data_IF_970991949624
#
_entry.id   IF_970991949624
#
_cell.length_a   1.000
_cell.length_b   1.000
_cell.length_c   1.000
_cell.angle_alpha   90.00
_cell.angle_beta   90.00
_cell.angle_gamma   90.00
#
_symmetry.space_group_name_H-M   'P 1'
#
loop_
_entity.id
_entity.type
_entity.pdbx_description
1 polymer ?
#
# COMPACT_ATOMS: atom_id res chain seq x y z
N UNK A 1 -10.09 10.93 21.80
CA UNK A 1 -10.00 9.75 20.95
C UNK A 1 -8.89 9.62 19.95
N UNK A 2 -8.10 8.34 20.48
CA UNK A 2 -6.93 8.27 19.35
C UNK A 2 -7.50 7.68 17.89
N UNK A 3 -7.14 8.43 17.02
CA UNK A 3 -7.49 8.46 15.31
C UNK A 3 -5.77 8.25 14.90
N UNK A 4 -6.01 6.91 14.71
CA UNK A 4 -5.09 5.74 13.87
C UNK A 4 -5.53 5.30 12.07
N UNK A 5 -4.75 6.31 11.21
CA UNK A 5 -4.81 5.58 9.92
C UNK A 5 -3.69 4.84 9.52
N UNK A 6 -3.86 3.55 8.81
CA UNK A 6 -2.93 2.80 8.37
C UNK A 6 -3.00 2.74 7.14
N UNK A 7 -1.88 3.29 6.42
CA UNK A 7 -1.88 3.34 4.85
C UNK A 7 -0.69 2.59 4.39
N UNK A 8 -0.93 1.57 2.94
CA UNK A 8 0.05 0.31 2.40
C UNK A 8 -0.53 -0.12 1.49
N UNK A 9 -0.11 -1.39 1.36
CA UNK A 9 -0.64 -2.37 -0.16
C UNK A 9 -1.32 -3.18 0.78
N UNK A 10 -1.30 -4.61 -0.07
CA UNK A 10 -1.99 -6.04 0.08
C UNK A 10 -1.26 -6.55 1.90
N UNK A 11 -0.30 -5.86 2.52
CA UNK A 11 0.40 -6.06 3.97
C UNK A 11 -0.23 -5.65 4.85
N UNK A 12 -0.59 -4.36 4.44
CA UNK A 12 -1.96 -3.33 5.42
C UNK A 12 -2.91 -3.87 4.95
N UNK A 13 -3.71 -3.94 3.98
CA UNK A 13 -5.46 -4.57 3.63
C UNK A 13 -5.26 -6.09 4.57
N UNK A 14 -4.80 -6.96 4.39
CA UNK A 14 -4.61 -8.37 4.85
C UNK A 14 -5.10 -9.42 3.61
N UNK A 15 -4.19 -9.34 2.62
CA UNK A 15 -4.56 -10.23 1.37
C UNK A 15 -4.75 -11.37 1.81
N UNK A 16 -5.62 -12.32 1.39
CA UNK A 16 -5.77 -13.44 1.62
C UNK A 16 -6.51 -13.60 3.10
N UNK A 17 -6.67 -12.66 4.32
CA UNK A 17 -7.06 -12.62 5.45
C UNK A 17 -8.30 -12.43 5.58
N UNK A 18 -9.30 -12.84 7.20
CA UNK A 18 -10.20 -11.69 7.36
C UNK A 18 -9.27 -10.57 8.20
N UNK A 19 -10.42 -9.48 8.10
CA UNK A 19 -9.90 -8.15 8.46
C UNK A 19 -9.37 -8.12 9.86
N UNK A 20 -10.27 -8.83 10.82
CA UNK A 20 -10.08 -9.02 12.68
C UNK A 20 -8.43 -9.88 12.41
N UNK A 21 -7.62 -10.24 11.50
CA UNK A 21 -6.59 -11.46 11.98
C UNK A 21 -4.97 -10.38 11.36
N UNK A 22 -5.33 -8.88 10.81
CA UNK A 22 -4.81 -7.60 10.14
C UNK A 22 -4.06 -7.07 11.64
N UNK A 23 -2.87 -6.51 10.98
CA UNK A 23 -2.40 -5.40 12.38
C UNK A 23 -3.33 -4.40 12.72
N UNK A 24 -3.81 -3.83 11.64
CA UNK A 24 -4.51 -2.75 12.59
C UNK A 24 -5.29 -3.19 13.03
N UNK A 25 -6.23 -3.94 12.77
CA UNK A 25 -7.48 -4.51 13.41
C UNK A 25 -6.97 -5.00 14.92
N UNK A 26 -5.83 -6.03 15.37
CA UNK A 26 -4.97 -6.06 16.66
C UNK A 26 -4.97 -4.96 16.87
N UNK A 27 -4.27 -4.04 16.37
CA UNK A 27 -4.11 -2.67 17.45
C UNK A 27 -5.05 -2.03 17.98
N UNK A 28 -6.43 -2.13 16.83
CA UNK A 28 -7.88 -1.45 17.45
C UNK A 28 -8.22 -2.37 18.76
N UNK A 29 -8.22 -3.70 18.74
CA UNK A 29 -8.78 -4.33 19.70
C UNK A 29 -7.53 -4.43 21.08
N UNK A 30 -6.14 -3.85 21.11
CA UNK A 30 -5.33 -4.08 22.05
C UNK A 30 -5.99 -2.63 22.70
N UNK A 31 -6.12 -1.79 21.99
CA UNK A 31 -6.31 -0.69 22.76
C UNK A 31 -7.38 -0.35 23.35
N UNK A 32 -8.72 -1.09 22.53
CA UNK A 32 -10.21 -1.75 23.43
C UNK A 32 -9.49 -2.19 24.87
N UNK A 33 -9.30 -3.14 24.81
CA UNK A 33 -8.66 -3.76 25.81
C UNK A 33 -7.61 -3.10 27.30
N UNK A 34 -7.33 -1.86 26.89
CA UNK A 34 -6.44 -1.26 27.15
C UNK A 34 -7.34 0.07 28.16
N UNK A 35 -9.46 -0.05 27.29
CA UNK A 35 -9.58 1.06 27.64
C UNK A 35 -9.58 2.52 26.96
N UNK A 36 -8.77 2.28 25.79
CA UNK A 36 -8.22 4.05 25.07
C UNK A 36 -9.79 3.44 24.17
N UNK A 37 -10.03 4.88 23.94
CA UNK A 37 -10.95 5.32 23.06
C UNK A 37 -9.97 5.42 22.07
N UNK A 38 -10.27 4.52 20.75
CA UNK A 38 -9.95 5.05 19.37
C UNK A 38 -10.45 4.51 18.26
N UNK A 39 -10.41 4.93 17.16
CA UNK A 39 -10.39 5.10 15.74
C UNK A 39 -9.59 4.74 14.82
N UNK A 40 -10.02 3.24 13.78
CA UNK A 40 -8.75 3.14 13.64
C UNK A 40 -9.01 2.84 11.84
N UNK A 41 -8.29 3.34 10.88
CA UNK A 41 -8.80 3.39 9.69
C UNK A 41 -7.87 2.29 9.02
N UNK A 42 -8.08 1.52 8.08
CA UNK A 42 -7.14 0.75 7.30
C UNK A 42 -7.68 0.88 5.96
N UNK A 43 -6.09 1.59 5.70
CA UNK A 43 -6.73 2.01 3.74
C UNK A 43 -5.38 1.38 3.45
N UNK A 44 -5.28 -0.15 3.69
CA UNK A 44 -4.43 -0.76 2.95
C UNK A 44 -4.65 -0.82 1.60
N UNK A 45 -4.16 -1.37 0.44
CA UNK A 45 -4.85 -1.44 -1.12
C UNK A 45 -3.74 -2.29 -1.74
N UNK A 46 -4.29 -3.48 -1.75
CA UNK A 46 -3.67 -4.85 -2.66
C UNK A 46 -3.33 -4.24 -4.05
N UNK A 47 -1.96 -4.02 -4.57
CA UNK A 47 -1.57 -3.41 -5.78
C UNK A 47 -1.63 -1.86 -5.58
N UNK A 48 -1.73 -1.49 -4.17
CA UNK A 48 -1.11 0.30 -4.26
C UNK A 48 0.32 0.09 -4.33
N UNK A 49 0.92 1.50 -4.50
CA UNK A 49 2.48 1.64 -4.85
C UNK A 49 2.57 2.99 -4.06
N UNK A 50 4.13 3.18 -3.94
CA UNK A 50 4.62 4.07 -2.75
C UNK A 50 4.04 5.83 -3.64
N UNK A 51 3.76 5.59 -5.04
CA UNK A 51 3.26 6.53 -5.80
C UNK A 51 1.77 7.47 -5.16
N UNK A 52 0.70 6.55 -4.71
CA UNK A 52 -0.20 6.85 -4.34
C UNK A 52 -0.48 7.08 -2.43
N UNK A 53 0.59 7.18 -2.17
CA UNK A 53 0.23 7.15 -0.66
C UNK A 53 -0.04 9.28 -0.30
N UNK A 54 0.82 10.18 -0.86
CA UNK A 54 0.46 11.17 -0.93
C UNK A 54 -1.29 11.69 -1.41
N UNK A 55 -1.88 11.08 -1.92
CA UNK A 55 -2.83 11.31 -2.10
C UNK A 55 -3.89 10.71 -1.27
N UNK A 56 -3.72 9.35 -0.54
CA UNK A 56 -4.41 8.96 -0.03
C UNK A 56 -4.09 9.18 1.35
N UNK A 57 -3.19 10.01 2.21
CA UNK A 57 -2.67 10.64 3.31
C UNK A 57 -3.88 12.36 3.46
N UNK A 58 -3.32 12.98 2.16
CA UNK A 58 -4.56 14.33 2.14
C UNK A 58 -5.55 13.53 2.32
N UNK A 59 -6.64 12.76 1.76
CA UNK A 59 -7.58 12.42 1.48
C UNK A 59 -7.99 11.89 3.03
N UNK A 60 -7.23 10.94 4.09
CA UNK A 60 -7.49 10.60 4.98
C UNK A 60 -7.23 11.64 6.43
N UNK A 61 -6.40 12.91 5.97
CA UNK A 61 -6.09 14.09 6.92
C UNK A 61 -7.64 14.91 6.65
N UNK A 62 -8.11 14.93 5.45
CA UNK A 62 -9.45 15.69 5.01
C UNK A 62 -10.70 15.25 5.75
N UNK A 63 -11.19 13.27 5.80
CA UNK A 63 -12.19 13.18 6.28
C UNK A 63 -12.07 12.28 7.80
N UNK A 64 -10.62 11.97 7.83
CA UNK A 64 -10.84 11.49 9.27
C UNK A 64 -10.09 12.19 10.21
N UNK A 65 -9.26 13.54 9.86
CA UNK A 65 -8.29 13.59 11.10
C UNK A 65 -7.13 12.94 11.75
N UNK A 66 -6.79 11.89 11.39
CA UNK A 66 -6.48 10.99 12.12
C UNK A 66 -4.73 11.50 13.13
N UNK A 67 -4.62 11.76 13.93
CA UNK A 67 -3.68 11.32 14.68
C UNK A 67 -2.13 11.07 14.70
N UNK A 68 -2.32 10.24 14.46
CA UNK A 68 -0.96 9.10 13.60
C UNK A 68 -1.19 8.36 12.87
N UNK A 69 -0.14 8.51 11.57
CA UNK A 69 0.24 7.98 10.47
C UNK A 69 1.11 6.51 10.68
N UNK A 70 0.38 5.36 9.88
CA UNK A 70 1.27 4.51 10.48
C UNK A 70 1.46 4.42 8.45
N UNK A 71 2.76 4.40 7.90
CA UNK A 71 2.50 4.09 6.42
C UNK A 71 3.52 2.96 6.01
N UNK A 72 3.16 1.82 5.84
CA UNK A 72 3.61 1.05 5.24
C UNK A 72 4.11 1.42 4.05
N UNK A 73 5.96 0.94 3.33
CA UNK A 73 6.47 1.20 2.68
C UNK A 73 6.58 -0.15 1.65
N UNK A 74 6.54 -0.23 0.65
CA UNK A 74 7.06 -1.25 -0.12
C UNK A 74 8.58 -0.98 -0.74
N UNK A 75 9.04 -2.02 -1.33
CA UNK A 75 10.16 -1.80 -2.27
C UNK A 75 9.99 -0.58 -3.27
N UNK A 76 10.75 -0.12 -3.54
CA UNK A 76 11.27 1.06 -4.92
C UNK A 76 10.86 0.68 -6.11
N UNK A 77 10.66 -0.40 -6.55
CA UNK A 77 10.47 -1.44 -7.74
C UNK A 77 9.13 -1.19 -8.03
N UNK A 78 8.51 -1.47 -7.08
CA UNK A 78 7.26 -1.17 -7.07
C UNK A 78 6.56 0.15 -7.72
N UNK A 79 7.29 0.84 -8.43
CA UNK A 79 6.68 2.25 -9.67
C UNK A 79 5.61 1.13 -10.60
N UNK A 80 4.71 3.15 -10.48
CA UNK A 80 3.15 2.85 -11.48
C UNK A 80 3.69 2.68 -12.45
N UNK A 81 3.18 1.37 -13.50
CA UNK A 81 3.14 1.38 -14.85
C UNK A 81 1.93 1.99 -14.97
N UNK A 82 1.51 2.98 -15.73
CA UNK A 82 0.30 3.66 -15.93
C UNK A 82 -0.31 3.51 -16.84
N UNK A 83 -1.55 3.14 -16.99
CA UNK A 83 -1.92 2.88 -18.59
C UNK A 83 -3.16 4.00 -18.29
N UNK A 84 -2.92 5.04 -18.93
CA UNK A 84 -4.36 6.36 -18.61
C UNK A 84 -5.47 6.13 -19.77
N UNK A 85 -7.16 6.36 -19.36
CA UNK A 85 -7.72 6.61 -20.58
C UNK A 85 -7.77 7.90 -20.78
N UNK A 86 -8.19 8.04 -21.95
CA UNK A 86 -8.23 9.33 -22.89
C UNK A 86 -9.67 9.73 -22.30
N UNK A 87 -10.55 9.13 -21.45
CA UNK A 87 -12.24 9.54 -21.48
C UNK A 87 -12.15 9.95 -19.65
N UNK A 88 -12.42 11.36 -19.41
CA UNK A 88 -12.28 12.52 -18.11
C UNK A 88 -13.20 11.21 -17.29
N UNK A 89 -14.03 10.65 -17.42
CA UNK A 89 -14.73 10.12 -16.60
C UNK A 89 -13.79 8.96 -15.89
N UNK A 90 -13.41 8.32 -16.44
CA UNK A 90 -12.41 7.50 -15.91
C UNK A 90 -11.25 8.48 -15.11
N UNK A 91 -10.87 9.29 -14.70
CA UNK A 91 -10.02 9.96 -14.40
C UNK A 91 -10.02 10.38 -12.90
N UNK A 92 -11.23 9.68 -11.96
CA UNK A 92 -11.55 10.10 -11.00
C UNK A 92 -11.24 8.62 -9.95
N UNK A 93 -10.47 8.95 -8.79
CA UNK A 93 -10.48 8.30 -8.03
C UNK A 93 -11.68 8.05 -7.13
N UNK A 94 -12.71 6.91 -7.15
CA UNK A 94 -13.63 7.06 -6.14
C UNK A 94 -13.38 6.15 -5.13
N UNK A 95 -13.87 6.87 -3.54
CA UNK A 95 -13.43 6.09 -2.24
C UNK A 95 -14.56 5.82 -1.65
N UNK A 96 -14.92 5.22 -0.90
CA UNK A 96 -15.89 4.47 0.19
C UNK A 96 -14.93 3.74 1.18
N UNK A 97 -15.84 2.93 1.94
CA UNK A 97 -15.66 2.85 3.39
C UNK A 97 -16.50 1.45 4.00
N UNK A 98 -15.90 0.79 4.35
CA UNK A 98 -17.12 -0.48 5.34
C UNK A 98 -16.50 -0.08 6.50
N UNK A 99 -17.32 0.05 7.54
CA UNK A 99 -17.42 0.75 8.91
C UNK A 99 -17.70 -0.69 9.73
N UNK A 100 -17.01 -1.39 10.91
CA UNK A 100 -16.88 -2.14 11.75
C UNK A 100 -16.66 -1.28 13.24
N UNK A 101 -17.59 -0.82 13.81
CA UNK A 101 -17.82 -0.03 14.89
C UNK A 101 -17.36 1.08 14.54
N UNK A 102 -15.53 1.39 15.15
CA UNK A 102 -14.64 1.74 15.02
C UNK A 102 -13.40 2.19 14.80
N UNK A 103 -13.63 1.01 13.66
CA UNK A 103 -12.65 0.01 12.66
C UNK A 103 -13.16 0.16 11.45
N UNK A 104 -12.59 1.06 10.30
CA UNK A 104 -12.97 1.57 9.10
C UNK A 104 -11.70 0.95 8.28
N UNK A 105 -12.34 0.06 7.01
CA UNK A 105 -11.67 -0.29 6.13
C UNK A 105 -11.90 0.45 4.84
N UNK A 106 -11.28 0.99 4.55
CA UNK A 106 -10.78 2.50 3.14
C UNK A 106 -10.79 1.07 2.38
N UNK A 107 -11.64 1.58 0.54
CA UNK A 107 -11.34 1.12 -0.62
C UNK A 107 -11.87 2.09 -1.16
N UNK A 108 -10.71 2.05 -2.44
CA UNK A 108 -10.72 3.10 -3.28
C UNK A 108 -11.20 2.28 -4.77
N UNK A 109 -11.52 2.71 -5.92
CA UNK A 109 -11.54 2.29 -7.21
C UNK A 109 -10.65 3.26 -8.08
N UNK A 110 -9.81 3.04 -8.42
CA UNK A 110 -9.29 3.93 -9.57
C UNK A 110 -10.03 3.58 -10.90
N UNK A 111 -11.06 3.94 -11.72
CA UNK A 111 -11.21 3.47 -13.20
C UNK A 111 -9.70 4.05 -13.94
N UNK A 112 -8.64 4.70 -13.67
CA UNK A 112 -8.01 5.94 -14.24
C UNK A 112 -6.47 5.06 -15.15
N UNK A 113 -6.06 4.02 -13.84
CA UNK A 113 -4.96 3.20 -14.19
C UNK A 113 -4.96 2.11 -13.39
N UNK A 114 -4.19 1.21 -14.10
CA UNK A 114 -3.55 -0.18 -13.85
C UNK A 114 -2.53 -0.21 -13.12
N UNK A 115 -2.42 -0.23 -11.89
CA UNK A 115 -1.48 -0.86 -11.54
C UNK A 115 -0.66 -1.95 -11.21
N UNK A 116 0.37 -2.67 -12.10
CA UNK A 116 0.83 -3.76 -12.38
C UNK A 116 2.03 -4.35 -11.14
N UNK A 117 1.71 -5.44 -10.89
CA UNK A 117 2.52 -5.76 -9.94
C UNK A 117 4.02 -6.46 -10.64
N UNK A 118 5.06 -6.41 -10.20
CA UNK A 118 6.27 -6.89 -10.95
C UNK A 118 5.89 -8.23 -10.99
N UNK A 119 5.08 -9.40 -10.32
CA UNK A 119 4.74 -10.71 -10.77
C UNK A 119 3.42 -10.67 -11.94
N UNK A 120 2.38 -10.08 -11.70
CA UNK A 120 1.68 -9.26 -13.03
C UNK A 120 1.89 -9.22 -14.37
N UNK A 121 2.83 -8.20 -14.18
CA UNK A 121 3.58 -7.60 -15.48
C UNK A 121 4.67 -9.19 -15.86
N UNK A 122 5.40 -9.80 -15.45
CA UNK A 122 6.12 -10.87 -15.87
C UNK A 122 4.99 -11.73 -16.71
N UNK A 123 3.59 -11.93 -16.10
CA UNK A 123 2.84 -12.87 -16.65
C UNK A 123 2.18 -12.11 -17.86
N UNK A 124 2.09 -11.24 -17.90
CA UNK A 124 1.62 -10.06 -19.49
C UNK A 124 2.67 -9.97 -20.23
N UNK A 125 4.15 -9.85 -19.79
CA UNK A 125 5.00 -9.99 -20.55
C UNK A 125 4.77 -10.94 -21.81
N UNK A 126 4.83 -12.40 -20.56
CA UNK A 126 5.29 -13.71 -20.93
C UNK A 126 3.83 -14.21 -21.56
N UNK A 127 2.69 -13.16 -22.24
CA UNK A 127 1.54 -13.42 -22.90
C UNK A 127 1.29 -14.46 -21.98
N UNK A 128 0.56 -14.88 -20.63
CA UNK A 128 0.37 -15.49 -20.36
C UNK A 128 -1.18 -15.92 -20.70
N UNK A 129 -1.82 -17.13 -20.75
CA UNK A 129 -3.40 -17.22 -21.25
C UNK A 129 -4.45 -17.29 -20.21
N UNK A 130 -3.77 -17.20 -18.71
CA UNK A 130 -4.72 -17.17 -17.87
C UNK A 130 -6.30 -16.03 -17.67
N UNK A 131 -7.11 -16.60 -17.42
CA UNK A 131 -8.27 -15.65 -16.90
C UNK A 131 -8.07 -14.06 -16.59
N UNK A 132 -6.54 -14.24 -15.85
CA UNK A 132 -6.83 -12.98 -14.91
C UNK A 132 -6.06 -12.06 -15.86
N UNK A 133 -5.27 -12.58 -16.48
CA UNK A 133 -4.07 -12.39 -17.61
C UNK A 133 -4.68 -11.36 -18.48
N UNK A 134 -5.71 -12.08 -19.44
CA UNK A 134 -6.99 -12.07 -20.14
C UNK A 134 -7.64 -10.91 -19.93
N UNK A 135 -8.27 -11.14 -18.77
CA UNK A 135 -8.98 -9.88 -18.14
C UNK A 135 -8.21 -8.33 -17.97
N UNK A 136 -7.48 -8.45 -17.34
CA UNK A 136 -6.17 -7.24 -17.20
C UNK A 136 -6.38 -7.13 -19.12
N UNK A 137 -5.48 -7.82 -19.73
CA UNK A 137 -5.11 -7.01 -21.02
C UNK A 137 -6.54 -6.38 -21.89
N UNK A 138 -7.96 -7.20 -21.66
CA UNK A 138 -8.83 -6.60 -22.46
C UNK A 138 -9.53 -5.56 -21.59
N UNK A 139 -9.28 -4.98 -20.03
CA UNK A 139 -9.41 -3.76 -19.20
C UNK A 139 -9.12 -2.46 -19.72
N UNK A 140 -7.33 -3.24 -19.79
CA UNK A 140 -6.31 -1.98 -20.81
C UNK A 140 -6.77 -1.78 -21.74
N UNK A 141 -6.92 -2.56 -22.51
CA UNK A 141 -7.19 -1.90 -24.09
C UNK A 141 -8.82 -1.48 -23.98
N UNK A 142 -9.81 -1.82 -23.05
CA UNK A 142 -10.55 -0.86 -23.56
C UNK A 142 -10.62 0.43 -23.07
N UNK A 143 -9.82 0.76 -21.81
CA UNK A 143 -9.38 2.24 -21.27
C UNK A 143 -8.38 2.46 -21.90
N UNK A 144 -7.37 2.18 -22.88
CA UNK A 144 -6.28 3.30 -23.13
C UNK A 144 -6.14 3.18 -24.31
N UNK A 145 -6.91 2.74 -25.39
CA UNK A 145 -7.33 2.32 -26.73
C UNK A 145 -5.89 1.73 -27.92
N UNK A 146 -5.12 1.49 -26.81
CA UNK A 146 -3.61 0.32 -27.02
C UNK A 146 -4.40 -1.15 -27.61
N UNK A 147 -3.28 -1.67 -28.15
CA UNK A 147 -4.09 -2.40 -28.98
C UNK A 147 -2.86 -3.72 -27.74
N UNK A 148 -3.16 -5.04 -27.91
CA UNK A 148 -2.86 -6.13 -26.45
C UNK A 148 -1.85 -6.17 -27.17
N UNK A 149 -0.82 -6.02 -28.07
CA UNK A 149 0.63 -6.68 -28.12
C UNK A 149 1.21 -5.22 -28.01
N UNK A 150 0.56 -3.67 -27.92
CA UNK A 150 1.30 -2.97 -27.84
C UNK A 150 1.44 -3.02 -26.02
N UNK A 151 0.30 -3.13 -25.73
CA UNK A 151 -0.02 -3.37 -23.89
C UNK A 151 1.47 -4.37 -23.51
N UNK A 152 1.63 -5.57 -24.12
CA UNK A 152 2.31 -6.60 -23.73
C UNK A 152 4.05 -5.85 -24.21
N UNK A 153 4.73 -5.37 -25.13
CA UNK A 153 5.54 -4.40 -25.37
C UNK A 153 5.46 -3.40 -24.34
N UNK A 154 5.39 -2.70 -24.15
CA UNK A 154 5.05 -1.43 -23.01
C UNK A 154 5.44 -2.21 -21.75
N UNK A 155 4.39 -3.15 -21.32
CA UNK A 155 4.76 -3.84 -19.84
C UNK A 155 6.82 -4.48 -19.97
N UNK A 156 6.37 -5.13 -20.96
CA UNK A 156 8.05 -5.80 -21.12
C UNK A 156 9.33 -4.41 -20.64
N UNK A 157 9.25 -3.14 -21.54
CA UNK A 157 9.92 -2.12 -21.42
C UNK A 157 10.09 -2.01 -20.02
N UNK A 158 9.27 -1.64 -19.34
CA UNK A 158 8.99 -0.97 -18.27
C UNK A 158 9.79 -2.09 -17.52
N UNK A 159 9.65 -3.95 -17.02
CA UNK A 159 9.89 -4.37 -16.27
C UNK A 159 11.33 -4.79 -16.61
N UNK A 160 12.15 -4.55 -17.82
CA UNK A 160 13.48 -4.70 -17.85
C UNK A 160 14.09 -3.36 -18.10
N UNK A 161 13.57 -2.21 -18.28
CA UNK A 161 14.26 -0.69 -18.00
C UNK A 161 13.72 -0.16 -17.66
N UNK A 162 12.67 0.22 -17.06
CA UNK A 162 12.86 1.51 -16.29
C UNK A 162 12.05 0.98 -14.72
N UNK A 163 11.79 -0.31 -14.51
CA UNK A 163 11.46 -0.84 -13.06
C UNK A 163 12.71 -0.66 -12.19
N UNK A 164 13.83 -1.02 -12.44
CA UNK A 164 14.72 -0.94 -11.18
C UNK A 164 15.89 0.28 -11.56
N UNK A 165 15.47 1.48 -12.56
CA UNK A 165 16.04 2.48 -12.67
C UNK A 165 16.72 3.49 -11.28
N UNK A 166 17.39 4.07 -11.25
CA UNK A 166 17.61 4.66 -10.39
C UNK A 166 16.62 5.84 -9.90
N UNK A 167 16.56 6.40 -11.32
CA UNK A 167 14.82 7.44 -10.99
C UNK A 167 13.72 7.06 -10.20
N UNK A 168 13.61 5.64 -10.11
CA UNK A 168 12.77 5.12 -9.39
C UNK A 168 12.86 4.80 -7.63
N UNK A 169 14.08 4.67 -7.87
CA UNK A 169 14.84 4.60 -6.08
C UNK A 169 14.57 6.50 -5.47
N UNK A 170 14.96 6.95 -6.35
CA UNK A 170 15.11 8.62 -5.74
C UNK A 170 13.65 9.33 -5.68
N UNK A 171 12.79 8.61 -6.72
CA UNK A 171 11.36 9.36 -6.75
C UNK A 171 10.61 8.30 -5.30
N UNK A 172 10.83 7.47 -4.95
CA UNK A 172 10.18 6.18 -4.01
C UNK A 172 10.89 7.46 -2.72
N UNK A 173 12.36 7.36 -2.68
CA UNK A 173 12.84 8.61 -1.48
C UNK A 173 12.32 10.15 -1.28
N UNK A 174 11.77 10.68 -2.32
CA UNK A 174 10.83 11.54 -2.48
C UNK A 174 9.60 11.30 -2.06
N UNK A 175 9.18 10.76 -2.65
CA UNK A 175 7.16 10.20 -1.95
C UNK A 175 7.82 10.22 -0.42
N UNK A 176 8.67 8.69 0.05
CA UNK A 176 8.52 9.36 1.43
C UNK A 176 8.82 10.19 2.58
N UNK A 177 9.65 11.17 1.67
CA UNK A 177 10.08 12.26 2.46
C UNK A 177 8.58 12.97 2.55
N UNK A 178 8.43 13.49 1.32
CA UNK A 178 6.96 14.02 1.03
C UNK A 178 6.04 13.70 2.10
N UNK A 179 5.78 12.21 2.60
CA UNK A 179 4.70 11.52 3.71
C UNK A 179 4.98 12.18 4.99
N UNK A 180 6.36 12.11 5.32
CA UNK A 180 7.20 12.29 6.40
C UNK A 180 6.66 14.15 7.14
N UNK A 181 7.51 15.07 5.71
CA UNK A 181 7.38 16.36 5.88
C UNK A 181 5.46 16.53 5.74
N UNK A 182 4.66 15.95 5.16
CA UNK A 182 3.56 16.35 5.38
C UNK A 182 2.64 15.85 6.59
N UNK A 183 3.03 14.65 6.81
CA UNK A 183 2.43 14.75 8.55
C UNK A 183 2.22 15.37 9.27
N UNK A 184 3.99 15.62 9.36
CA UNK A 184 4.82 16.59 10.21
C UNK A 184 4.06 18.00 10.20
N UNK A 185 4.11 18.55 9.55
CA UNK A 185 3.35 19.59 8.84
C UNK A 185 2.50 19.78 9.79
N UNK A 186 1.61 18.99 10.00
CA UNK A 186 0.15 19.01 10.42
C UNK A 186 -0.15 18.86 11.78
N UNK A 187 1.51 18.37 12.58
CA UNK A 187 1.70 18.30 14.11
C UNK A 187 1.09 16.95 14.12
N UNK A 188 1.14 16.24 13.54
CA UNK A 188 0.36 14.81 13.60
C UNK A 188 1.97 14.08 13.50
N UNK A 189 1.61 12.44 14.68
CA UNK A 189 2.57 11.56 14.51
C UNK A 189 2.64 10.60 13.06
N UNK A 190 3.51 10.34 12.64
CA UNK A 190 4.19 8.90 11.69
C UNK A 190 5.05 8.50 12.09
N UNK A 191 4.83 7.22 11.48
CA UNK A 191 5.40 5.89 11.79
C UNK A 191 5.46 4.93 10.62
N UNK A 192 6.99 5.18 10.03
CA UNK A 192 7.01 4.18 8.57
C UNK A 192 7.45 2.82 8.84
N UNK A 193 6.68 2.37 8.33
CA UNK A 193 7.16 0.45 8.25
C UNK A 193 7.73 0.43 7.14
N UNK A 194 8.81 0.10 7.01
CA UNK A 194 9.55 -0.94 5.34
C UNK A 194 9.72 -2.12 5.90
N UNK A 195 8.71 -2.76 4.87
CA UNK A 195 8.50 -3.61 4.89
C UNK A 195 9.94 -4.96 5.03
N UNK A 196 10.46 -4.59 3.96
CA UNK A 196 12.38 -4.91 3.64
C UNK A 196 13.13 -4.01 3.85
N UNK A 197 14.63 -4.47 4.16
CA UNK A 197 15.41 -3.60 4.28
C UNK A 197 15.75 -2.81 2.76
N UNK A 198 14.73 -1.56 3.20
CA UNK A 198 15.25 -0.39 2.08
C UNK A 198 16.21 0.80 3.00
N UNK A 199 17.29 0.54 3.27
CA UNK A 199 18.27 1.15 4.24
C UNK A 199 18.96 2.22 3.96
N UNK A 200 18.73 2.42 2.30
CA UNK A 200 18.69 3.90 1.37
C UNK A 200 17.84 4.90 1.58
N UNK A 201 16.70 4.92 2.13
CA UNK A 201 16.00 5.70 2.35
C UNK A 201 16.40 6.07 4.13
N UNK A 202 17.21 7.18 4.37
CA UNK A 202 17.88 8.13 5.04
C UNK A 202 16.80 8.99 5.82
N UNK A 203 17.00 9.75 6.99
CA UNK A 203 16.74 10.67 7.55
C UNK A 203 15.46 10.62 7.81
N UNK A 204 14.63 9.23 7.93
CA UNK A 204 13.11 9.33 8.22
C UNK A 204 13.22 8.79 9.87
N UNK A 205 13.01 9.74 10.66
CA UNK A 205 12.31 9.55 11.72
C UNK A 205 11.08 8.28 12.35
N UNK A 206 10.99 7.46 13.53
CA UNK A 206 9.96 6.88 13.48
C UNK A 206 9.86 5.97 12.57
N UNK A 207 10.88 4.75 12.33
CA UNK A 207 10.84 3.99 10.55
C UNK A 207 11.21 2.35 12.52
N UNK A 208 10.34 1.46 11.36
CA UNK A 208 10.90 0.43 11.46
C UNK A 208 11.07 -0.75 10.60
N UNK A 209 11.78 -1.25 10.29
CA UNK A 209 12.33 -1.58 9.74
C UNK A 209 11.82 -3.31 9.41
N UNK A 210 10.94 -3.89 9.21
CA UNK A 210 9.56 -5.40 9.66
C UNK A 210 10.77 -7.08 9.47
N UNK A 211 11.38 -6.85 8.46
CA UNK A 211 12.36 -7.75 7.87
C UNK A 211 13.42 -8.22 8.57
N UNK A 212 13.87 -6.82 9.91
CA UNK A 212 14.80 -7.02 10.78
C UNK A 212 14.43 -7.46 12.12
N UNK A 213 12.74 -7.47 12.66
CA UNK A 213 12.12 -7.32 13.54
C UNK A 213 11.35 -8.50 13.74
N UNK A 214 10.84 -9.32 12.48
CA UNK A 214 9.94 -10.15 12.78
C UNK A 214 11.00 -11.21 11.85
N UNK A 215 10.47 -13.01 12.27
CA UNK A 215 10.55 -13.73 11.70
C UNK A 215 10.28 -14.16 10.49
N UNK A 216 10.19 -14.04 9.03
CA UNK A 216 9.43 -13.89 8.09
C UNK A 216 9.16 -16.02 7.91
N UNK A 217 10.60 -16.18 7.58
CA UNK A 217 10.59 -17.53 7.16
C UNK A 217 9.41 -18.31 8.49
N UNK A 218 9.09 -17.82 9.72
CA UNK A 218 8.03 -18.50 10.21
C UNK A 218 6.66 -17.86 10.33
N UNK A 219 6.38 -16.72 10.02
CA UNK A 219 5.07 -16.05 10.07
C UNK A 219 4.82 -16.12 8.26
N UNK A 220 5.28 -15.94 7.67
CA UNK A 220 4.63 -15.81 6.16
C UNK A 220 3.83 -16.75 5.57
N UNK A 221 2.78 -16.54 4.67
CA UNK A 221 1.88 -17.79 4.34
C UNK A 221 2.26 -17.45 2.96
N UNK A 222 3.21 -16.77 1.94
CA UNK A 222 2.85 -16.77 0.46
C UNK A 222 4.18 -16.32 -0.28
N UNK A 223 4.71 -16.22 -1.47
CA UNK A 223 6.09 -15.50 -1.91
C UNK A 223 5.79 -14.18 -1.75
N UNK A 224 4.93 -13.47 -1.24
CA UNK A 224 4.50 -11.86 -1.29
C UNK A 224 5.07 -11.73 0.03
N UNK A 225 5.56 -12.33 0.92
CA UNK A 225 5.55 -12.17 2.12
C UNK A 225 4.48 -11.57 3.49
N UNK A 226 3.36 -11.94 3.24
CA UNK A 226 2.01 -11.43 3.59
C UNK A 226 2.23 -12.70 4.92
N UNK A 227 2.09 -11.74 6.00
CA UNK A 227 1.80 -12.37 7.23
C UNK A 227 0.19 -13.15 7.46
N UNK A 228 0.92 -14.32 8.19
CA UNK A 228 -0.12 -14.80 9.17
C UNK A 228 -0.79 -13.84 10.27
N UNK A 229 -1.96 -14.64 11.20
CA UNK A 229 -2.45 -13.74 11.98
C UNK A 229 -1.56 -13.76 13.81
N UNK A 230 -0.40 -14.46 13.33
CA UNK A 230 1.24 -14.77 14.56
C UNK A 230 1.34 -13.39 14.19
N UNK A 231 2.05 -13.26 13.13
CA UNK A 231 2.70 -12.69 12.67
C UNK A 231 2.39 -11.11 12.43
N UNK A 232 1.02 -11.10 12.29
CA UNK A 232 0.11 -9.35 12.22
C UNK A 232 0.47 -9.50 13.77
N UNK A 233 0.20 -10.12 14.64
CA UNK A 233 0.19 -9.75 16.11
C UNK A 233 1.24 -9.45 16.71
N UNK A 234 2.51 -10.20 16.28
CA UNK A 234 3.85 -9.80 16.15
C UNK A 234 4.50 -8.13 15.95
N UNK A 235 3.68 -7.60 14.64
CA UNK A 235 3.91 -6.27 14.02
C UNK A 235 3.15 -5.34 14.64
N UNK A 236 1.51 -5.81 15.33
CA UNK A 236 1.15 -4.79 16.64
C UNK A 236 1.77 -4.58 17.65
N UNK A 237 1.97 -5.77 18.12
CA UNK A 237 2.89 -5.19 19.50
C UNK A 237 4.35 -4.37 19.42
N UNK A 238 4.68 -4.38 18.19
CA UNK A 238 5.71 -3.49 18.00
C UNK A 238 5.45 -2.03 17.79
N UNK A 239 4.53 -1.95 17.21
CA UNK A 239 3.84 -0.44 16.44
C UNK A 239 2.55 0.22 17.87
N UNK A 240 2.53 -0.77 18.55
CA UNK A 240 1.75 0.17 19.63
C UNK A 240 2.14 0.87 20.71
N UNK A 241 3.09 0.41 21.33
CA UNK A 241 3.65 1.26 22.08
C UNK A 241 4.60 2.61 21.15
N UNK A 242 4.76 3.09 19.85
CA UNK A 242 4.58 4.17 19.26
C UNK A 242 3.44 4.70 19.56
N UNK A 243 2.08 4.30 19.45
CA UNK A 243 1.08 5.08 19.27
C UNK A 243 0.29 6.41 20.07
N UNK A 244 1.61 6.43 21.36
CA UNK A 244 1.46 7.24 22.55
C UNK A 244 2.02 8.11 21.76
#
# INVERSE_FOLDING_TARGET
MLNIAFIGCSWTQGHKLQYTNTYPYIIHEQLNKDNVKNQVINAGREGASWINYPQTLEYMNNKYDPDVYVIQHTTPDRGMLMFTSPKSKYQRITRDHDVYDNYIQLWDNTQSYYHLTVGLAERIANNEQSELVQHILSEIQRKSSLTENEIIQRVKYWLEHERLHPLMFEKYKQTVDYCDMYVRRLGKKVIHLFWLDDSFVVDVSDSIIVEKKIDFDKYVIDTGYHFDKDGNTQLANIIKPLLS
#
